data_IF_445514092483
#
_entry.id   IF_445514092483
#
_cell.length_a   1.000
_cell.length_b   1.000
_cell.length_c   1.000
_cell.angle_alpha   90.00
_cell.angle_beta   90.00
_cell.angle_gamma   90.00
#
_symmetry.space_group_name_H-M   'P 1'
#
loop_
_entity.id
_entity.type
_entity.pdbx_description
1 polymer ?
#
# COMPACT_ATOMS: atom_id res chain seq x y z
N UNK A 1 15.39 -17.20 -10.23
CA UNK A 1 14.26 -16.56 -9.42
C UNK A 1 14.80 -16.36 -8.34
N UNK A 2 14.28 -14.85 -7.69
CA UNK A 2 14.47 -14.53 -6.62
C UNK A 2 13.47 -14.88 -5.95
N UNK A 3 13.54 -15.52 -4.69
CA UNK A 3 13.08 -15.49 -3.54
C UNK A 3 13.02 -15.53 -2.17
N UNK A 4 12.04 -15.18 -1.33
CA UNK A 4 12.15 -15.29 0.08
C UNK A 4 10.86 -15.32 0.83
N UNK A 5 11.14 -16.38 2.15
CA UNK A 5 10.57 -17.10 3.04
C UNK A 5 9.85 -15.84 3.74
N UNK A 6 8.86 -16.14 4.05
CA UNK A 6 7.66 -14.92 4.79
C UNK A 6 7.87 -15.28 6.31
N UNK A 7 8.77 -15.19 6.92
CA UNK A 7 9.45 -14.91 8.43
C UNK A 7 8.30 -14.23 9.32
N UNK A 8 8.28 -12.57 9.18
CA UNK A 8 7.41 -12.12 9.20
C UNK A 8 7.16 -10.98 8.37
N UNK A 9 6.00 -9.66 8.96
CA UNK A 9 5.39 -8.99 7.52
C UNK A 9 5.09 -7.79 8.45
N UNK A 10 5.52 -6.52 8.16
CA UNK A 10 5.22 -5.26 8.96
C UNK A 10 5.01 -4.19 7.88
N UNK A 11 4.58 -3.32 7.84
CA UNK A 11 4.05 -1.90 7.02
C UNK A 11 4.98 -0.42 7.55
N UNK A 12 4.97 0.71 7.21
CA UNK A 12 5.54 2.07 7.77
C UNK A 12 5.03 2.92 6.64
N UNK A 13 4.96 4.10 6.58
CA UNK A 13 4.90 4.91 6.38
C UNK A 13 5.68 5.68 5.51
N UNK A 14 5.65 6.08 4.39
CA UNK A 14 7.04 6.39 3.46
C UNK A 14 6.63 7.73 2.38
N UNK A 15 7.67 8.59 2.09
CA UNK A 15 7.19 9.26 1.09
C UNK A 15 7.39 8.31 -0.01
N UNK A 16 6.73 8.94 -1.12
CA UNK A 16 6.46 8.36 -2.29
C UNK A 16 8.01 8.02 -3.04
N UNK A 17 8.64 6.92 -3.46
CA UNK A 17 9.92 6.84 -4.31
C UNK A 17 9.58 6.72 -5.70
N UNK A 18 10.30 7.99 -6.49
CA UNK A 18 9.89 7.60 -8.18
C UNK A 18 10.20 6.43 -8.88
N UNK A 19 9.11 6.29 -9.52
CA UNK A 19 9.12 4.78 -10.57
C UNK A 19 8.88 3.44 -9.84
N UNK A 20 8.50 3.94 -8.35
CA UNK A 20 8.30 2.53 -7.55
C UNK A 20 6.77 3.01 -7.12
N UNK A 21 6.49 4.31 -6.85
CA UNK A 21 5.42 4.52 -6.15
C UNK A 21 4.48 5.64 -6.71
N UNK A 22 3.57 5.85 -6.84
CA UNK A 22 2.80 6.84 -7.42
C UNK A 22 2.38 8.83 -6.42
N UNK A 23 3.30 9.08 -7.15
CA UNK A 23 3.59 10.36 -6.37
C UNK A 23 2.75 11.71 -6.75
N UNK A 24 2.27 11.15 -7.95
CA UNK A 24 0.67 12.17 -8.21
C UNK A 24 -0.40 11.24 -8.47
N UNK A 25 -1.76 11.34 -7.60
CA UNK A 25 -3.07 10.72 -7.77
C UNK A 25 -4.15 11.54 -9.07
N UNK A 26 -4.41 11.37 -9.94
CA UNK A 26 -5.48 11.14 -10.56
C UNK A 26 -6.41 11.14 -10.24
N UNK A 27 -6.69 10.76 -9.41
CA UNK A 27 -8.00 10.43 -8.79
C UNK A 27 -8.59 12.13 -7.62
N UNK A 28 -7.85 12.40 -7.41
CA UNK A 28 -7.36 13.23 -6.73
C UNK A 28 -6.91 15.08 -7.33
N UNK A 29 -5.98 14.87 -8.11
CA UNK A 29 -5.37 16.25 -8.94
C UNK A 29 -4.27 16.39 -7.73
N UNK A 30 -3.62 15.60 -7.13
CA UNK A 30 -2.63 16.10 -6.27
C UNK A 30 -1.31 15.69 -5.70
N UNK A 31 -0.26 15.97 -5.34
CA UNK A 31 0.53 15.15 -5.30
C UNK A 31 0.44 14.59 -3.68
N UNK A 32 0.83 13.09 -3.76
CA UNK A 32 0.99 12.48 -3.14
C UNK A 32 2.51 12.35 -1.78
N UNK A 33 1.63 12.37 -0.30
CA UNK A 33 2.37 12.91 0.61
C UNK A 33 3.65 11.72 0.95
N UNK A 34 2.27 10.63 1.63
CA UNK A 34 2.98 9.24 1.85
C UNK A 34 2.44 8.25 1.38
N UNK A 35 2.79 7.13 1.03
CA UNK A 35 2.20 5.66 0.52
C UNK A 35 2.63 4.61 1.77
N UNK A 36 1.84 3.77 1.93
CA UNK A 36 2.15 2.60 3.11
C UNK A 36 3.53 1.27 2.13
N UNK A 37 4.25 1.04 2.73
CA UNK A 37 5.24 -0.06 2.40
C UNK A 37 5.30 -1.27 3.26
N UNK A 38 5.17 -2.50 2.64
CA UNK A 38 5.51 -3.44 3.02
C UNK A 38 6.30 -3.99 3.22
N UNK A 39 7.25 -4.68 4.15
CA UNK A 39 8.18 -5.11 4.87
C UNK A 39 7.88 -6.49 5.68
N UNK A 40 8.25 -7.53 4.33
CA UNK A 40 8.52 -8.83 4.40
C UNK A 40 10.65 -9.26 4.93
N UNK A 41 10.36 -10.15 5.82
CA UNK A 41 11.35 -10.35 6.54
C UNK A 41 11.75 -11.71 6.23
N UNK A 42 12.99 -12.51 6.12
CA UNK A 42 13.10 -13.85 6.20
C UNK A 42 14.00 -13.92 5.04
N UNK A 43 14.33 -15.55 5.52
CA UNK A 43 15.72 -15.74 4.54
C UNK A 43 15.47 -15.99 3.39
N UNK A 44 16.29 -15.96 2.24
CA UNK A 44 16.41 -16.67 1.08
C UNK A 44 17.04 -18.20 0.98
N UNK A 45 16.54 -18.97 -0.20
CA UNK A 45 16.80 -20.31 -0.23
C UNK A 45 18.38 -20.43 0.47
N UNK A 46 19.34 -19.83 -0.23
CA UNK A 46 20.47 -20.15 0.42
C UNK A 46 20.81 -19.39 2.20
N UNK A 47 20.03 -19.21 3.10
CA UNK A 47 19.67 -18.81 4.23
C UNK A 47 19.93 -17.56 4.74
N UNK A 48 20.38 -16.55 3.45
CA UNK A 48 20.38 -15.57 3.70
C UNK A 48 19.36 -14.39 4.15
N UNK A 49 19.72 -13.49 5.29
CA UNK A 49 18.76 -12.81 5.50
C UNK A 49 18.35 -11.84 5.36
N UNK A 50 17.16 -11.77 4.30
CA UNK A 50 16.72 -9.91 3.97
C UNK A 50 15.49 -9.51 4.44
N UNK A 51 15.35 -8.78 3.57
CA UNK A 51 14.23 -7.27 3.84
C UNK A 51 13.79 -6.90 2.39
N UNK A 52 12.06 -7.67 2.02
CA UNK A 52 12.04 -7.31 0.94
C UNK A 52 11.03 -6.15 1.24
N UNK A 53 10.95 -4.69 0.56
CA UNK A 53 10.35 -3.60 -0.04
C UNK A 53 9.41 -3.96 -0.91
N UNK A 54 8.06 -3.60 -0.35
CA UNK A 54 6.69 -4.35 -1.33
C UNK A 54 6.00 -2.50 -1.64
N UNK A 55 6.21 -2.29 -2.90
CA UNK A 55 5.52 -0.79 -2.79
C UNK A 55 4.24 -1.08 -3.76
N UNK A 56 3.60 0.25 -3.61
CA UNK A 56 2.11 0.35 -4.47
C UNK A 56 0.88 -0.44 -4.24
N UNK A 57 0.95 -1.28 -2.58
CA UNK A 57 -0.15 -1.70 -2.40
C UNK A 57 -0.79 -0.99 -0.53
N UNK A 58 -1.92 -0.85 -1.05
CA UNK A 58 -2.73 0.20 -0.58
C UNK A 58 -3.98 -0.71 0.12
N UNK A 59 -4.88 -0.45 1.11
CA UNK A 59 -5.72 -1.10 2.11
C UNK A 59 -6.99 -0.09 1.63
N UNK A 60 -8.12 -1.16 1.70
CA UNK A 60 -8.88 -1.25 1.13
C UNK A 60 -10.10 -1.41 2.09
N UNK A 61 -11.66 -1.01 1.75
CA UNK A 61 -13.00 -1.53 2.56
C UNK A 61 -13.55 -1.19 1.12
N UNK A 62 -15.08 -1.76 1.49
CA UNK A 62 -16.10 -1.95 0.18
C UNK A 62 -17.24 -1.39 1.47
N UNK A 63 -18.11 -0.30 0.22
CA UNK A 63 -19.54 0.61 1.09
C UNK A 63 -20.34 -0.17 -0.40
N UNK A 64 -21.41 -0.26 -0.04
CA UNK A 64 -22.84 -0.27 -1.02
C UNK A 64 -23.01 0.95 -1.69
N UNK A 65 -23.02 0.74 -2.81
CA UNK A 65 -23.45 1.87 -3.51
C UNK A 65 -25.01 1.86 -3.94
N UNK A 66 -25.47 3.23 -4.13
CA UNK A 66 -27.00 3.05 -4.42
C UNK A 66 -27.11 3.82 -6.00
N UNK A 67 -26.41 3.79 -6.62
CA UNK A 67 -26.39 4.34 -8.32
C UNK A 67 -26.80 5.31 -8.52
N UNK A 68 -26.14 6.60 -7.76
CA UNK A 68 -26.18 8.22 -7.97
C UNK A 68 -25.24 8.47 -8.96
N UNK A 69 -25.93 9.53 -10.14
CA UNK A 69 -25.63 9.91 -11.04
C UNK A 69 -25.07 11.23 -11.03
N UNK A 70 -24.53 11.97 -12.03
CA UNK A 70 -22.87 11.02 -12.26
C UNK A 70 -22.08 10.68 -11.62
N UNK A 71 -21.71 9.56 -12.07
CA UNK A 71 -20.64 8.50 -10.92
C UNK A 71 -19.74 9.62 -10.56
N UNK A 72 -18.62 9.75 -11.57
CA UNK A 72 -17.46 10.58 -11.28
C UNK A 72 -17.35 11.22 -9.95
N UNK A 73 -18.08 12.34 -10.62
CA UNK A 73 -18.82 13.53 -9.15
C UNK A 73 -19.05 13.22 -7.75
N UNK A 74 -19.91 12.02 -8.32
CA UNK A 74 -20.26 10.98 -6.38
C UNK A 74 -19.00 10.67 -6.10
N UNK A 75 -18.63 10.11 -6.96
CA UNK A 75 -16.80 9.62 -5.98
C UNK A 75 -15.90 10.49 -5.32
N UNK A 76 -15.69 11.95 -6.49
CA UNK A 76 -14.77 12.93 -5.88
C UNK A 76 -15.48 13.30 -4.76
N UNK A 77 -16.87 13.91 -4.43
CA UNK A 77 -17.40 14.30 -3.57
C UNK A 77 -17.53 13.32 -2.25
N UNK A 78 -17.63 11.87 -2.37
CA UNK A 78 -17.41 11.23 -1.50
C UNK A 78 -15.94 11.12 -0.59
N UNK A 79 -15.22 11.16 -1.71
CA UNK A 79 -14.11 10.72 -0.97
C UNK A 79 -13.48 12.54 -0.23
N UNK A 80 -14.45 13.45 -0.79
CA UNK A 80 -14.04 14.85 0.08
C UNK A 80 -15.05 14.77 1.11
N UNK A 81 -15.93 14.17 1.54
CA UNK A 81 -16.75 14.29 2.31
C UNK A 81 -15.64 13.23 3.54
N UNK A 82 -15.24 11.76 3.34
CA UNK A 82 -14.33 10.82 4.44
C UNK A 82 -13.04 12.02 4.91
N UNK A 83 -12.67 12.81 3.81
CA UNK A 83 -11.12 13.70 3.98
C UNK A 83 -12.22 14.65 4.99
N UNK A 84 -12.91 15.18 4.78
CA UNK A 84 -13.60 16.37 5.98
C UNK A 84 -13.70 15.57 7.34
N UNK A 85 -14.69 14.74 7.55
CA UNK A 85 -14.96 13.75 8.17
C UNK A 85 -13.58 13.11 8.86
N UNK A 86 -12.83 12.82 8.21
CA UNK A 86 -11.39 12.27 9.46
C UNK A 86 -11.14 13.68 10.00
N UNK A 87 -10.40 14.74 9.24
CA UNK A 87 -10.05 16.30 9.79
C UNK A 87 -11.26 16.54 10.86
N UNK A 88 -12.62 16.53 10.89
CA UNK A 88 -12.98 17.27 11.88
C UNK A 88 -12.43 16.25 12.81
N UNK A 89 -12.93 14.61 12.94
CA UNK A 89 -12.72 13.57 14.16
C UNK A 89 -11.29 14.05 14.62
N UNK A 90 -10.06 14.34 13.75
CA UNK A 90 -9.02 14.43 14.06
C UNK A 90 -8.60 15.96 15.31
N UNK A 91 -9.52 16.75 14.85
CA UNK A 91 -9.99 18.30 15.53
C UNK A 91 -9.86 18.49 16.64
N UNK A 92 -10.99 17.59 17.19
CA UNK A 92 -11.22 17.54 18.55
C UNK A 92 -9.93 16.50 19.48
N UNK A 93 -9.68 16.01 18.74
CA UNK A 93 -8.50 15.49 19.76
C UNK A 93 -7.25 15.73 19.78
N UNK A 94 -6.69 16.74 18.95
CA UNK A 94 -5.26 17.21 18.96
C UNK A 94 -5.66 19.18 18.86
N UNK A 95 -6.20 19.75 19.16
CA UNK A 95 -6.29 21.00 19.32
C UNK A 95 -4.85 21.82 19.55
N UNK A 96 -4.07 21.41 19.49
CA UNK A 96 -2.52 22.30 19.19
C UNK A 96 -1.71 22.00 18.20
N UNK A 97 -2.47 21.29 16.82
CA UNK A 97 -1.42 21.23 16.07
C UNK A 97 -2.28 22.29 14.68
N UNK A 98 -2.31 23.46 14.61
CA UNK A 98 -2.83 24.38 13.53
C UNK A 98 -2.03 24.35 12.63
N UNK A 99 -0.83 23.32 12.46
CA UNK A 99 -0.60 22.57 10.42
C UNK A 99 -1.22 21.61 10.59
N UNK A 100 -2.12 21.05 10.34
CA UNK A 100 -3.19 20.08 9.69
C UNK A 100 -3.39 20.30 8.12
N UNK A 101 -2.32 20.59 7.68
CA UNK A 101 -2.75 20.39 5.69
C UNK A 101 -3.18 19.23 5.56
N UNK A 102 -4.81 19.14 5.05
CA UNK A 102 -5.80 18.22 4.17
C UNK A 102 -5.00 17.34 4.09
N UNK A 103 -4.96 16.72 5.11
CA UNK A 103 -4.43 14.98 4.59
C UNK A 103 -5.18 13.73 3.96
N UNK A 104 -4.84 13.84 2.34
CA UNK A 104 -4.96 13.02 1.68
C UNK A 104 -5.08 11.63 1.92
N UNK A 105 -7.09 11.25 1.93
CA UNK A 105 -6.50 9.88 3.05
C UNK A 105 -7.11 8.78 2.16
N UNK A 106 -7.89 9.35 0.87
CA UNK A 106 -8.54 8.59 -0.12
C UNK A 106 -7.43 8.77 -1.53
N UNK A 107 -6.97 7.01 -1.53
CA UNK A 107 -6.06 7.18 -2.71
C UNK A 107 -7.01 7.13 -4.25
N UNK A 108 -7.71 6.65 -4.13
CA UNK A 108 -8.80 5.84 -5.27
C UNK A 108 -10.14 5.46 -4.85
N UNK A 109 -11.09 5.87 -5.53
CA UNK A 109 -12.37 4.85 -5.44
C UNK A 109 -12.32 4.35 -6.83
N UNK A 110 -12.84 3.14 -6.65
CA UNK A 110 -13.22 1.85 -8.02
C UNK A 110 -14.44 1.51 -7.73
N UNK A 111 -15.66 1.86 -8.77
CA UNK A 111 -16.90 0.87 -8.69
C UNK A 111 -17.03 -0.26 -9.30
N UNK A 112 -17.30 -1.51 -8.20
CA UNK A 112 -17.30 -3.10 -8.40
C UNK A 112 -18.55 -3.44 -8.31
N UNK A 113 -18.89 -4.90 -8.98
CA UNK A 113 -20.02 -5.31 -8.37
C UNK A 113 -19.50 -6.44 -7.56
N UNK A 114 -20.52 -6.74 -6.74
CA UNK A 114 -19.87 -7.90 -5.17
C UNK A 114 -21.59 -8.65 -4.54
N UNK A 115 -21.50 -9.58 -4.03
CA UNK A 115 -22.71 -10.02 -3.32
C UNK A 115 -22.46 -9.90 -1.98
N UNK A 116 -23.09 -9.46 -1.53
CA UNK A 116 -23.18 -9.65 0.18
C UNK A 116 -23.43 -10.43 0.42
N UNK A 117 -21.74 -11.61 1.66
CA UNK A 117 -21.97 -12.61 2.25
C UNK A 117 -23.14 -13.08 3.45
N UNK A 118 -23.43 -12.24 4.02
CA UNK A 118 -24.74 -11.87 4.97
C UNK A 118 -25.92 -11.81 4.57
N UNK A 119 -26.63 -12.68 4.67
CA UNK A 119 -28.21 -12.80 3.93
C UNK A 119 -28.15 -13.50 3.10
N UNK A 120 -29.35 -13.70 2.22
CA UNK A 120 -29.47 -14.46 0.89
C UNK A 120 -29.56 -13.10 -0.29
N UNK A 121 -28.99 -12.96 -0.87
CA UNK A 121 -28.69 -12.66 -2.06
C UNK A 121 -28.73 -13.01 -3.70
N UNK A 122 -29.60 -12.49 -4.31
CA UNK A 122 -29.77 -13.60 -5.29
C UNK A 122 -29.23 -12.79 -6.86
N UNK A 123 -28.72 -11.74 -6.66
CA UNK A 123 -27.93 -10.78 -7.43
C UNK A 123 -27.16 -9.62 -6.99
N UNK A 124 -25.51 -9.90 -7.90
CA UNK A 124 -25.00 -8.77 -7.44
C UNK A 124 -25.07 -7.45 -7.49
N UNK A 125 -25.13 -6.64 -6.40
CA UNK A 125 -24.94 -5.61 -5.98
C UNK A 125 -23.65 -4.62 -6.34
N UNK A 126 -23.94 -3.06 -6.97
CA UNK A 126 -22.61 -2.42 -6.89
C UNK A 126 -22.19 -2.11 -5.49
N UNK A 127 -20.68 -1.78 -5.51
CA UNK A 127 -20.43 -1.51 -4.56
C UNK A 127 -18.67 -0.42 -4.74
N UNK A 128 -18.40 0.51 -3.99
CA UNK A 128 -17.50 1.26 -3.91
C UNK A 128 -16.21 0.81 -3.37
N UNK A 129 -15.37 0.31 -3.73
CA UNK A 129 -13.76 -0.37 -3.20
C UNK A 129 -13.11 0.95 -3.24
N UNK A 130 -13.26 1.53 -1.82
CA UNK A 130 -12.09 2.80 -1.40
C UNK A 130 -10.93 2.44 -0.70
N UNK A 131 -9.71 2.76 -1.59
CA UNK A 131 -8.55 2.52 -1.61
C UNK A 131 -7.93 3.94 -0.69
N UNK A 132 -7.18 3.50 0.32
CA UNK A 132 -6.91 4.36 1.84
C UNK A 132 -5.11 4.18 1.59
N UNK A 133 -4.68 5.70 2.32
CA UNK A 133 -2.84 5.71 1.91
C UNK A 133 -2.45 5.17 3.45
N UNK A 134 -3.52 5.50 4.50
CA UNK A 134 -3.26 5.14 5.75
C UNK A 134 -3.72 4.03 6.49
N UNK A 135 -3.31 2.87 6.62
CA UNK A 135 -3.84 1.49 7.27
C UNK A 135 -4.39 1.44 8.61
N UNK A 136 -4.03 2.66 9.21
CA UNK A 136 -4.43 2.64 10.65
C UNK A 136 -5.54 3.59 10.47
N UNK A 137 -6.10 4.37 9.23
CA UNK A 137 -7.38 5.31 9.33
C UNK A 137 -8.22 4.02 8.80
N UNK A 138 -8.51 2.85 8.59
CA UNK A 138 -9.62 2.01 8.01
C UNK A 138 -10.37 1.53 9.11
N UNK A 139 -10.13 1.68 10.28
CA UNK A 139 -10.78 1.49 11.17
C UNK A 139 -12.17 2.67 11.37
N UNK A 140 -10.90 3.69 11.60
CA UNK A 140 -12.08 5.28 11.78
C UNK A 140 -12.63 5.41 10.69
N UNK A 141 -12.42 5.16 9.83
CA UNK A 141 -13.55 5.46 8.43
C UNK A 141 -14.32 4.69 8.49
N UNK A 142 -14.63 3.57 8.83
CA UNK A 142 -15.64 2.46 8.99
C UNK A 142 -16.33 3.17 10.13
N UNK A 143 -16.31 3.30 10.94
CA UNK A 143 -16.69 4.27 12.45
C UNK A 143 -17.68 5.18 11.55
N UNK A 144 -16.94 5.90 10.61
CA UNK A 144 -17.20 7.12 10.54
C UNK A 144 -18.56 7.30 9.50
N UNK A 145 -18.53 6.21 8.72
CA UNK A 145 -19.16 5.55 7.56
C UNK A 145 -20.41 5.36 8.29
N UNK A 146 -20.58 4.38 9.43
CA UNK A 146 -21.46 4.24 9.96
C UNK A 146 -22.16 5.21 11.22
N UNK A 147 -21.32 5.84 11.82
CA UNK A 147 -22.06 7.19 12.23
C UNK A 147 -23.06 8.16 11.24
N UNK A 148 -22.82 7.51 10.13
CA UNK A 148 -23.30 8.59 9.13
C UNK A 148 -22.75 10.13 8.87
N UNK A 149 -21.56 10.46 9.08
CA UNK A 149 -20.61 11.80 9.19
C UNK A 149 -19.81 11.78 7.82
N UNK A 150 -20.08 10.41 7.18
CA UNK A 150 -19.73 10.43 5.33
C UNK A 150 -21.34 10.75 4.86
N UNK A 151 -21.15 12.04 3.83
CA UNK A 151 -22.63 12.52 3.45
C UNK A 151 -23.44 12.24 4.06
N UNK A 152 -24.04 12.67 5.16
CA UNK A 152 -25.17 12.71 5.71
C UNK A 152 -25.33 11.13 5.70
N UNK A 153 -25.25 10.03 5.54
CA UNK A 153 -25.98 8.38 4.97
C UNK A 153 -25.14 7.58 5.84
N UNK A 154 -25.95 6.57 6.56
CA UNK A 154 -25.10 5.82 6.64
C UNK A 154 -24.87 4.60 5.95
N UNK A 155 -23.48 4.14 6.05
CA UNK A 155 -22.91 2.84 5.07
C UNK A 155 -22.30 2.00 5.67
N UNK A 156 -23.13 1.17 5.26
CA UNK A 156 -22.44 -0.40 5.99
C UNK A 156 -21.26 -0.49 5.43
N UNK A 157 -19.70 -0.44 5.90
CA UNK A 157 -18.43 -1.18 5.69
C UNK A 157 -18.57 -2.04 5.50
N UNK A 158 -17.97 -3.26 4.63
CA UNK A 158 -17.73 -4.75 4.36
C UNK A 158 -16.02 -4.32 4.56
N UNK A 159 -15.29 -5.60 4.83
CA UNK A 159 -14.29 -6.07 4.88
C UNK A 159 -13.18 -4.86 5.54
N UNK A 160 -13.67 -4.15 6.43
CA UNK A 160 -12.73 -2.88 6.69
C UNK A 160 -11.95 -3.56 8.09
N UNK A 161 -12.66 -5.01 8.97
CA UNK A 161 -12.22 -5.59 9.85
C UNK A 161 -10.60 -6.41 9.41
N UNK A 162 -10.49 -6.37 7.94
CA UNK A 162 -9.26 -6.76 7.63
C UNK A 162 -7.88 -6.56 7.78
N UNK A 163 -6.86 -7.03 8.69
CA UNK A 163 -5.36 -6.15 9.14
C UNK A 163 -5.13 -5.94 7.08
N UNK A 164 -4.04 -5.34 6.80
CA UNK A 164 -3.42 -4.58 5.58
C UNK A 164 -2.43 -5.30 5.19
N UNK A 165 -1.96 -6.13 6.30
CA UNK A 165 -0.86 -7.74 5.93
C UNK A 165 -1.58 -8.79 5.35
N UNK A 166 -2.42 -8.59 5.79
CA UNK A 166 -3.44 -10.07 5.47
C UNK A 166 -4.11 -9.76 4.23
N UNK A 167 -4.90 -8.14 3.56
CA UNK A 167 -4.97 -8.34 2.23
C UNK A 167 -4.27 -8.43 1.74
N UNK A 168 -2.93 -8.17 1.82
CA UNK A 168 -2.22 -8.58 0.55
C UNK A 168 -2.05 -9.80 0.55
N UNK A 169 -2.15 -10.84 1.92
CA UNK A 169 -1.87 -12.30 1.94
C UNK A 169 -2.75 -12.97 0.97
N UNK A 170 -4.00 -12.18 0.97
CA UNK A 170 -5.50 -12.95 0.38
C UNK A 170 -5.00 -12.69 -0.57
N UNK A 171 -4.84 -11.12 -1.10
CA UNK A 171 -4.79 -10.53 -2.79
C UNK A 171 -3.76 -11.35 -3.82
N UNK A 172 -3.01 -11.97 -3.02
CA UNK A 172 -1.57 -12.52 -3.90
C UNK A 172 -1.05 -13.99 -3.26
N UNK A 173 -2.59 -14.60 -3.11
CA UNK A 173 -2.59 -15.82 -2.52
C UNK A 173 -1.04 -16.21 -1.82
N UNK A 174 -0.95 -16.32 -0.70
CA UNK A 174 0.35 -16.06 0.02
C UNK A 174 -0.24 -16.65 1.59
N UNK A 175 1.20 -17.32 1.86
CA UNK A 175 0.93 -17.90 3.24
C UNK A 175 1.76 -18.27 4.26
N UNK A 176 2.11 -17.58 5.77
CA UNK A 176 2.94 -17.52 6.46
C UNK A 176 4.27 -18.80 6.70
N UNK A 177 5.49 -18.76 6.57
CA UNK A 177 6.06 -19.42 6.38
C UNK A 177 6.75 -19.76 4.85
N UNK A 178 5.85 -19.40 3.80
CA UNK A 178 5.87 -19.70 2.21
C UNK A 178 6.77 -18.82 2.03
N UNK A 179 7.42 -19.33 0.26
CA UNK A 179 7.95 -18.53 -0.47
C UNK A 179 7.16 -17.51 -1.13
N UNK A 180 7.51 -16.44 -1.24
CA UNK A 180 7.16 -15.37 -2.14
C UNK A 180 8.57 -15.21 -3.38
N UNK A 181 7.83 -15.87 -4.74
CA UNK A 181 8.64 -15.79 -5.87
C UNK A 181 8.62 -14.68 -6.21
N UNK A 182 9.80 -14.03 -7.33
CA UNK A 182 10.15 -12.70 -7.78
C UNK A 182 10.59 -12.77 -9.11
N UNK A 183 9.95 -12.02 -9.88
CA UNK A 183 10.36 -12.19 -11.33
C UNK A 183 11.16 -11.03 -11.66
N UNK A 184 11.25 -9.97 -10.79
CA UNK A 184 12.09 -8.84 -10.98
C UNK A 184 12.44 -8.50 -9.87
N UNK A 185 13.18 -7.64 -8.94
CA UNK A 185 13.82 -7.25 -7.95
C UNK A 185 14.61 -6.37 -7.98
N UNK A 186 14.67 -4.84 -7.10
CA UNK A 186 15.69 -3.94 -7.29
C UNK A 186 16.26 -3.80 -5.39
N UNK A 187 17.96 -3.95 -5.78
CA UNK A 187 18.60 -3.94 -4.55
C UNK A 187 18.22 -2.27 -4.22
N UNK A 188 18.14 -2.32 -2.89
CA UNK A 188 18.57 -0.93 -2.02
C UNK A 188 19.91 -1.19 -1.61
N UNK A 189 20.90 -0.33 -2.65
CA UNK A 189 22.36 -0.06 -2.72
C UNK A 189 22.56 1.02 -1.66
N UNK A 190 23.20 1.50 -0.34
CA UNK A 190 23.25 2.42 0.03
C UNK A 190 24.79 2.84 -0.62
N UNK A 191 25.37 3.83 -0.81
CA UNK A 191 27.01 3.95 -1.52
C UNK A 191 27.51 3.82 0.22
N UNK A 192 26.94 3.18 1.07
CA UNK A 192 27.81 2.81 1.59
C UNK A 192 28.05 1.17 2.21
N UNK A 193 27.13 0.89 1.12
CA UNK A 193 27.50 -0.52 1.16
C UNK A 193 28.34 -1.19 -0.27
N UNK A 194 29.35 -0.43 -1.11
CA UNK A 194 30.18 -0.35 -1.77
C UNK A 194 31.14 -0.69 -1.31
N UNK A 195 31.55 0.36 0.13
CA UNK A 195 32.75 0.04 1.13
C UNK A 195 32.24 -1.11 2.33
N UNK A 196 31.27 -1.60 2.20
CA UNK A 196 31.26 -2.49 3.31
C UNK A 196 30.92 -3.97 2.79
N UNK A 197 30.80 -4.43 1.31
CA UNK A 197 30.81 -5.51 0.39
C UNK A 197 31.75 -6.35 0.95
N UNK A 198 33.03 -5.91 1.43
CA UNK A 198 33.48 -6.49 2.15
C UNK A 198 34.06 -7.40 3.09
N UNK A 199 33.00 -6.28 4.40
CA UNK A 199 32.61 -6.57 5.64
C UNK A 199 31.73 -7.77 6.19
N UNK A 200 30.38 -7.61 5.24
CA UNK A 200 29.31 -8.26 5.42
C UNK A 200 29.55 -9.52 4.25
N UNK A 201 29.93 -10.82 4.55
CA UNK A 201 29.75 -12.03 3.62
C UNK A 201 28.23 -12.22 3.16
N UNK A 202 27.04 -11.97 3.99
CA UNK A 202 25.95 -12.08 3.29
C UNK A 202 25.59 -10.65 1.97
N UNK A 203 26.05 -10.15 2.28
CA UNK A 203 25.86 -8.37 1.17
C UNK A 203 26.72 -8.90 0.02
N UNK A 204 28.01 -9.47 0.15
CA UNK A 204 28.97 -9.79 -0.91
C UNK A 204 28.27 -11.09 -1.28
N UNK A 205 27.56 -12.32 -1.23
CA UNK A 205 27.19 -13.40 -1.80
C UNK A 205 25.50 -12.92 -1.94
N UNK A 206 24.61 -11.84 -1.46
CA UNK A 206 23.48 -11.20 -2.77
C UNK A 206 23.98 -10.52 -3.69
N UNK A 207 25.30 -9.98 -3.64
CA UNK A 207 26.11 -9.28 -4.80
C UNK A 207 26.06 -9.61 -5.94
N UNK A 208 26.81 -11.31 -5.71
CA UNK A 208 27.02 -12.00 -6.54
C UNK A 208 26.19 -12.75 -7.65
N UNK A 209 25.23 -13.52 -6.47
CA UNK A 209 23.87 -14.18 -7.25
C UNK A 209 23.04 -12.62 -8.12
N UNK A 210 23.75 -11.30 -7.66
CA UNK A 210 22.79 -10.35 -8.37
C UNK A 210 23.69 -9.79 -9.65
N UNK A 211 24.91 -10.22 -9.84
CA UNK A 211 25.63 -10.14 -10.88
C UNK A 211 25.53 -10.89 -11.72
N UNK A 212 25.36 -12.35 -11.66
CA UNK A 212 25.08 -13.29 -11.93
C UNK A 212 24.04 -13.82 -12.85
N UNK A 213 23.11 -13.23 -12.19
CA UNK A 213 21.25 -12.79 -12.80
C UNK A 213 21.19 -12.01 -13.93
N UNK A 214 22.11 -10.80 -14.18
CA UNK A 214 22.42 -9.84 -15.06
C UNK A 214 23.33 -10.16 -16.34
N UNK A 215 24.46 -11.24 -15.77
CA UNK A 215 25.02 -11.80 -17.02
C UNK A 215 24.20 -12.75 -17.68
N UNK A 216 23.61 -13.94 -16.75
CA UNK A 216 22.61 -14.84 -17.49
C UNK A 216 21.29 -13.84 -18.59
N UNK A 217 21.06 -12.36 -18.35
CA UNK A 217 20.06 -11.60 -19.25
C UNK A 217 21.10 -10.64 -19.78
N UNK A 218 22.59 -11.28 -19.92
CA UNK A 218 23.18 -9.69 -20.95
C UNK A 218 22.93 -8.28 -20.68
N UNK A 219 22.46 -7.87 -19.09
CA UNK A 219 22.36 -6.66 -18.89
C UNK A 219 23.80 -6.07 -18.33
N UNK A 220 24.30 -5.07 -18.67
CA UNK A 220 25.88 -4.61 -17.96
C UNK A 220 25.93 -4.90 -16.75
N UNK A 221 26.99 -4.80 -16.37
CA UNK A 221 27.73 -5.56 -14.67
C UNK A 221 27.92 -4.23 -14.26
N UNK A 222 27.94 -3.06 -15.03
CA UNK A 222 28.07 -1.66 -14.17
C UNK A 222 26.83 -0.89 -14.34
N UNK A 223 26.70 -0.54 -12.76
CA UNK A 223 25.40 0.32 -12.39
C UNK A 223 25.60 2.20 -12.91
N UNK A 224 24.80 1.96 -13.70
CA UNK A 224 24.46 3.63 -13.75
C UNK A 224 24.35 4.51 -12.39
N UNK A 225 25.23 5.35 -12.07
CA UNK A 225 24.80 6.12 -10.78
C UNK A 225 23.59 7.24 -11.14
N UNK A 226 22.93 6.93 -10.28
CA UNK A 226 21.56 7.93 -10.48
C UNK A 226 22.47 9.17 -9.31
N UNK A 227 22.45 10.23 -9.69
CA UNK A 227 23.10 11.64 -9.50
C UNK A 227 22.64 11.93 -8.33
N UNK A 228 23.36 12.22 -7.35
CA UNK A 228 23.02 12.61 -5.83
C UNK A 228 22.38 13.88 -5.83
N UNK A 229 21.49 13.38 -5.37
CA UNK A 229 20.58 14.66 -4.50
C UNK A 229 20.69 15.16 -3.30
N UNK A 230 21.44 16.07 -3.69
CA UNK A 230 21.85 16.88 -2.19
C UNK A 230 20.77 17.23 -1.01
#
# INVERSE_FOLDING_TARGET
MFSIRIFTIDFYMSRPVPKLDVCYSPFRKTSVKRVPILRVFGPTPAGQKACLHIHGVFPYLYVPYDGSQPVDKYLEEFALSIDKAINASMSESNAASSNSWHQQTVFKISLVNGVPMYGYNPSPRPFLKIYIYNPNLVGKIADLLLTGAVMNKVFQPHEAHLPFTLQFFIDYNLYGMNWIKLNAVKFRITDDIQDQVGINPGIQALWDDERQRRHDRNESSQLIKNPSQG
#
